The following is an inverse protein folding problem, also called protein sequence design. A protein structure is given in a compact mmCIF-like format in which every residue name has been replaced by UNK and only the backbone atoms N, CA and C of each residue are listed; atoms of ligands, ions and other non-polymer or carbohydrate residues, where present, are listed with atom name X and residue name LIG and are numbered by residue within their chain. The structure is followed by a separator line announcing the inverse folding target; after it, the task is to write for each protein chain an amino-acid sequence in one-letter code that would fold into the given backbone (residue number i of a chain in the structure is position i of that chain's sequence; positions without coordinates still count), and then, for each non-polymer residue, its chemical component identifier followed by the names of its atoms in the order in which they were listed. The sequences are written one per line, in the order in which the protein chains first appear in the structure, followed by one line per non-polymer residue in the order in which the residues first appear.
data_IF_241409182728
#
_entry.id   IF_241409182728
#
_cell.length_a   1.000
_cell.length_b   1.000
_cell.length_c   1.000
_cell.angle_alpha   90.00
_cell.angle_beta   90.00
_cell.angle_gamma   90.00
#
_symmetry.space_group_name_H-M   'P 1'
#
loop_
_entity.id
_entity.type
_entity.pdbx_description
1 polymer ?
#
# COMPACT_ATOMS: atom_id res chain seq x y z
N UNK A 1 -33.82 14.41 -17.00
CA UNK A 1 -32.46 13.82 -17.59
C UNK A 1 -31.39 14.17 -16.66
N UNK A 2 -30.87 12.95 -16.24
CA UNK A 2 -29.80 13.56 -15.74
C UNK A 2 -28.31 14.67 -16.40
N UNK A 3 -28.16 15.58 -16.41
CA UNK A 3 -26.95 16.54 -16.97
C UNK A 3 -25.60 15.49 -17.01
N UNK A 4 -25.38 14.82 -17.59
CA UNK A 4 -24.72 13.41 -17.91
C UNK A 4 -23.16 14.91 -18.56
N UNK A 5 -22.62 14.89 -17.26
CA UNK A 5 -21.30 15.56 -17.43
C UNK A 5 -20.68 15.27 -17.86
N UNK A 6 -20.03 15.57 -19.34
CA UNK A 6 -18.69 15.29 -20.18
C UNK A 6 -17.67 15.12 -19.60
N UNK A 7 -17.02 13.98 -19.16
CA UNK A 7 -15.56 13.51 -18.48
C UNK A 7 -14.75 13.33 -19.79
N UNK A 8 -13.71 14.22 -19.70
CA UNK A 8 -12.91 14.01 -20.64
C UNK A 8 -11.92 12.91 -20.21
N UNK A 9 -11.88 11.62 -20.88
CA UNK A 9 -10.94 10.61 -20.65
C UNK A 9 -8.95 10.28 -20.21
N UNK A 10 -8.88 11.67 -21.19
CA UNK A 10 -7.27 11.96 -21.14
C UNK A 10 -7.14 12.37 -20.05
N UNK A 11 -7.80 13.30 -19.15
CA UNK A 11 -7.56 14.14 -17.90
C UNK A 11 -7.84 13.23 -16.98
N UNK A 12 -8.66 12.00 -16.78
CA UNK A 12 -8.92 10.59 -16.23
C UNK A 12 -7.51 9.99 -16.36
N UNK A 13 -7.07 9.84 -17.61
CA UNK A 13 -6.09 8.84 -17.41
C UNK A 13 -4.90 9.25 -16.86
N UNK A 14 -4.58 10.86 -16.99
CA UNK A 14 -3.58 11.51 -16.31
C UNK A 14 -3.55 11.76 -15.14
N UNK A 15 -4.99 12.14 -14.51
CA UNK A 15 -4.68 12.00 -12.76
C UNK A 15 -4.52 10.99 -12.09
N UNK A 16 -5.09 9.28 -12.42
CA UNK A 16 -4.44 8.82 -12.38
C UNK A 16 -3.35 7.92 -12.45
N UNK A 17 -2.59 8.45 -13.52
CA UNK A 17 -1.21 8.04 -13.62
C UNK A 17 -0.38 9.07 -12.75
N UNK A 18 -0.84 9.85 -12.06
CA UNK A 18 -0.24 10.78 -10.89
C UNK A 18 -0.31 10.07 -9.61
N UNK A 19 -0.98 8.54 -9.54
CA UNK A 19 -1.33 7.89 -7.91
C UNK A 19 -2.29 8.63 -7.25
N UNK A 20 -3.31 9.03 -7.78
CA UNK A 20 -4.27 9.52 -7.15
C UNK A 20 -5.70 8.85 -6.92
N UNK A 21 -6.16 8.39 -5.77
CA UNK A 21 -7.24 8.15 -5.46
C UNK A 21 -8.57 7.87 -6.06
N UNK A 22 -9.53 6.84 -6.50
CA UNK A 22 -10.71 7.59 -7.10
C UNK A 22 -11.71 8.72 -6.64
N UNK A 23 -11.68 9.02 -5.15
CA UNK A 23 -12.18 9.98 -4.72
C UNK A 23 -11.14 11.38 -5.46
N UNK A 24 -10.23 11.36 -5.55
CA UNK A 24 -9.44 12.91 -5.80
C UNK A 24 -9.54 12.61 -7.01
N UNK A 25 -10.03 11.54 -8.09
CA UNK A 25 -10.11 12.10 -8.96
C UNK A 25 -11.24 12.42 -9.66
N UNK A 26 -12.12 11.87 -8.63
CA UNK A 26 -13.75 12.94 -8.69
C UNK A 26 -13.70 13.96 -8.54
N UNK A 27 -13.41 14.07 -7.49
CA UNK A 27 -13.15 15.84 -7.15
C UNK A 27 -12.67 16.53 -8.34
N UNK A 28 -11.02 16.26 -8.49
CA UNK A 28 -10.84 16.83 -9.36
C UNK A 28 -11.47 16.93 -10.93
N UNK A 29 -12.31 15.70 -11.07
CA UNK A 29 -13.54 16.35 -12.39
C UNK A 29 -14.58 16.68 -12.03
N UNK A 30 -15.01 17.33 -10.80
CA UNK A 30 -15.71 18.12 -10.22
C UNK A 30 -17.05 17.28 -10.35
N UNK A 31 -17.09 15.91 -10.62
CA UNK A 31 -17.90 14.78 -9.87
C UNK A 31 -18.11 14.16 -8.55
N UNK A 32 -19.36 13.87 -8.48
CA UNK A 32 -19.16 13.20 -6.70
C UNK A 32 -18.65 11.55 -7.58
N UNK A 33 -18.13 10.82 -6.12
CA UNK A 33 -17.28 9.20 -6.32
C UNK A 33 -18.26 7.98 -6.93
N UNK A 34 -19.57 8.24 -6.45
CA UNK A 34 -20.59 7.42 -6.50
C UNK A 34 -21.24 7.40 -8.50
N UNK A 35 -20.63 8.86 -9.25
CA UNK A 35 -21.00 9.11 -10.08
C UNK A 35 -19.53 8.08 -11.13
N UNK A 36 -18.40 8.37 -10.37
CA UNK A 36 -17.29 8.07 -10.99
C UNK A 36 -17.38 6.12 -11.41
N UNK A 37 -17.80 5.78 -10.01
CA UNK A 37 -18.07 4.44 -10.20
C UNK A 37 -18.98 3.62 -10.71
N UNK A 38 -20.17 4.66 -10.88
CA UNK A 38 -21.24 4.11 -11.88
C UNK A 38 -20.72 3.80 -13.34
N UNK A 39 -20.34 5.10 -13.76
CA UNK A 39 -19.26 5.34 -14.82
C UNK A 39 -18.48 3.97 -15.35
N UNK A 40 -17.24 3.78 -14.28
CA UNK A 40 -16.51 2.71 -14.45
C UNK A 40 -17.30 1.36 -14.57
N UNK A 41 -18.61 1.38 -14.39
CA UNK A 41 -19.42 -0.07 -13.96
C UNK A 41 -20.00 0.28 -16.00
N UNK A 42 -20.58 1.81 -16.59
CA UNK A 42 -21.03 1.22 -17.37
C UNK A 42 -20.50 1.61 -18.36
N UNK A 43 -19.34 1.60 -18.60
CA UNK A 43 -17.84 2.01 -19.79
C UNK A 43 -16.61 1.32 -19.58
N UNK A 44 -16.57 0.04 -19.87
CA UNK A 44 -15.46 -0.66 -20.16
C UNK A 44 -14.26 0.15 -20.70
N UNK A 45 -14.34 1.16 -21.32
CA UNK A 45 -13.36 2.10 -21.62
C UNK A 45 -12.92 2.86 -20.77
N UNK A 46 -13.38 3.80 -19.97
CA UNK A 46 -13.45 4.48 -18.82
C UNK A 46 -12.39 3.40 -17.56
N UNK A 47 -13.25 2.38 -17.49
CA UNK A 47 -12.35 1.64 -16.49
C UNK A 47 -11.05 1.32 -16.64
N UNK A 48 -10.30 0.43 -18.11
CA UNK A 48 -9.32 0.21 -18.96
C UNK A 48 -8.43 1.43 -18.91
N UNK A 49 -8.62 2.74 -19.38
CA UNK A 49 -7.72 3.80 -19.05
C UNK A 49 -7.62 4.35 -17.80
N UNK A 50 -8.33 4.17 -16.91
CA UNK A 50 -8.13 4.25 -15.76
C UNK A 50 -7.50 3.50 -14.81
N UNK A 51 -7.56 2.60 -15.19
CA UNK A 51 -6.25 1.58 -14.52
C UNK A 51 -5.09 1.38 -15.44
N UNK A 52 -4.93 1.90 -16.73
CA UNK A 52 -3.54 1.85 -16.98
C UNK A 52 -2.96 3.21 -16.48
N UNK A 53 -3.76 4.33 -16.31
CA UNK A 53 -2.73 5.12 -15.62
C UNK A 53 -2.63 4.58 -14.26
N UNK A 54 -3.09 4.33 -13.28
CA UNK A 54 -2.83 3.35 -11.84
C UNK A 54 -1.50 2.46 -12.45
N UNK A 55 -1.62 1.97 -13.28
CA UNK A 55 -0.33 0.99 -13.46
C UNK A 55 1.06 1.72 -13.86
N UNK A 56 0.72 3.03 -14.86
CA UNK A 56 1.22 3.81 -14.76
C UNK A 56 2.06 4.40 -13.93
N UNK A 57 1.18 4.85 -12.64
CA UNK A 57 2.05 5.24 -11.29
C UNK A 57 2.63 4.70 -10.32
N UNK A 58 2.13 2.77 -10.37
CA UNK A 58 3.10 1.95 -9.78
C UNK A 58 4.54 2.04 -10.36
N UNK A 59 4.43 1.89 -11.82
CA UNK A 59 5.28 1.74 -12.30
C UNK A 59 6.82 3.12 -11.95
N UNK A 60 6.18 3.95 -12.00
CA UNK A 60 6.80 5.51 -11.92
C UNK A 60 7.25 5.14 -10.04
N UNK A 61 6.84 4.63 -9.20
CA UNK A 61 6.94 4.76 -7.81
C UNK A 61 8.14 3.46 -7.71
N UNK A 62 7.75 2.76 -8.24
CA UNK A 62 8.62 1.57 -8.42
C UNK A 62 9.71 1.64 -8.57
N UNK A 63 10.03 2.80 -9.62
CA UNK A 63 11.29 3.02 -10.81
C UNK A 63 12.30 3.92 -9.51
N UNK A 64 11.08 4.89 -9.11
CA UNK A 64 12.07 5.65 -7.62
C UNK A 64 12.35 4.67 -6.43
N UNK A 65 11.49 3.79 -6.46
CA UNK A 65 12.42 3.23 -5.03
C UNK A 65 13.94 2.40 -5.85
N UNK A 66 13.47 1.62 -6.98
CA UNK A 66 14.75 1.06 -7.37
C UNK A 66 15.94 1.61 -7.22
N UNK A 67 15.93 3.25 -7.76
CA UNK A 67 16.90 4.18 -7.44
C UNK A 67 17.27 4.38 -6.40
N UNK A 68 16.54 4.67 -5.66
CA UNK A 68 16.87 4.66 -4.06
C UNK A 68 17.58 3.59 -3.47
N UNK A 69 17.13 2.26 -3.65
CA UNK A 69 18.04 1.04 -3.85
C UNK A 69 19.05 0.90 -4.22
N UNK A 70 19.63 1.35 -5.20
CA UNK A 70 20.87 1.41 -6.07
C UNK A 70 21.76 2.43 -5.36
N UNK A 71 21.24 3.31 -4.81
CA UNK A 71 21.60 4.55 -4.27
C UNK A 71 22.23 4.40 -2.72
N UNK A 72 21.78 3.14 -2.46
CA UNK A 72 22.43 2.42 -0.84
C UNK A 72 21.15 2.68 0.31
N UNK A 73 20.21 3.50 -0.09
CA UNK A 73 19.53 4.05 0.92
C UNK A 73 19.10 2.70 1.55
N UNK A 74 19.41 2.00 2.66
CA UNK A 74 19.12 1.36 3.45
C UNK A 74 17.50 0.93 4.02
N UNK A 75 16.69 1.81 4.14
CA UNK A 75 15.14 2.22 4.48
C UNK A 75 14.52 1.49 2.82
N UNK A 76 14.82 1.88 1.81
CA UNK A 76 14.66 1.36 0.60
C UNK A 76 14.73 -0.03 0.38
N UNK A 77 15.98 -0.40 0.72
CA UNK A 77 16.92 -1.82 0.71
C UNK A 77 15.84 -2.83 1.75
N UNK A 78 15.76 -2.31 2.95
CA UNK A 78 14.60 -3.00 4.09
C UNK A 78 13.52 -3.76 3.59
N UNK A 79 12.43 -2.17 2.81
CA UNK A 79 11.08 -2.12 2.44
C UNK A 79 11.40 -3.36 1.20
N UNK A 80 12.07 -3.32 0.40
CA UNK A 80 12.04 -4.47 -1.09
C UNK A 80 11.78 -5.45 -0.56
N UNK A 81 13.00 -6.15 0.66
CA UNK A 81 13.54 -6.92 0.63
C UNK A 81 12.24 -7.80 1.66
N UNK A 82 11.50 -7.48 2.84
CA UNK A 82 10.59 -7.28 3.39
C UNK A 82 9.20 -7.38 2.60
N UNK A 83 9.17 -6.66 1.38
CA UNK A 83 7.76 -6.73 1.08
C UNK A 83 7.77 -7.04 -0.49
N UNK A 84 8.98 -7.79 -0.99
CA UNK A 84 9.04 -8.31 -2.37
C UNK A 84 9.92 -9.36 -2.14
N UNK A 85 10.94 -9.72 -1.33
CA UNK A 85 11.78 -10.42 -1.61
C UNK A 85 11.40 -11.56 -0.32
N UNK A 86 10.19 -11.15 0.15
CA UNK A 86 9.77 -11.71 1.35
C UNK A 86 10.63 -12.15 3.09
N UNK A 87 11.54 -11.11 3.29
CA UNK A 87 12.39 -11.64 4.34
C UNK A 87 11.33 -11.10 5.32
N UNK A 88 11.50 -11.78 6.30
CA UNK A 88 10.74 -12.34 8.02
C UNK A 88 11.85 -11.94 9.00
N UNK A 89 11.40 -11.51 10.01
CA UNK A 89 12.33 -11.73 11.24
C UNK A 89 11.45 -13.18 11.66
N UNK A 90 12.40 -13.84 12.22
CA UNK A 90 11.57 -15.29 13.26
C UNK A 90 11.23 -14.28 14.76
N UNK A 91 10.23 -14.22 14.77
CA UNK A 91 9.95 -14.00 16.48
C UNK A 91 10.47 -15.29 17.28
N UNK A 92 10.97 -14.64 18.68
CA UNK A 92 12.01 -16.06 18.88
C UNK A 92 10.28 -16.35 20.19
N UNK A 93 10.76 -17.67 19.85
CA UNK A 93 9.49 -18.93 20.73
C UNK A 93 9.51 -18.32 21.63
N UNK A 94 8.46 -18.37 22.54
CA UNK A 94 8.09 -17.60 24.12
C UNK A 94 8.46 -19.08 24.66
N UNK A 95 9.26 -19.19 25.15
CA UNK A 95 9.52 -20.79 26.00
C UNK A 95 9.06 -20.17 27.38
N UNK A 96 8.39 -21.14 27.78
CA UNK A 96 7.84 -20.78 29.06
C UNK A 96 9.32 -20.81 30.06
N UNK A 97 9.29 -20.18 30.88
CA UNK A 97 10.46 -19.93 32.12
C UNK A 97 10.23 -21.18 32.88
N UNK A 98 11.11 -22.11 33.46
CA UNK A 98 10.49 -23.13 34.21
C UNK A 98 10.47 -22.37 35.65
N UNK A 99 9.32 -22.99 36.56
CA UNK A 99 9.28 -22.61 37.62
C UNK A 99 10.66 -22.68 38.83
N UNK A 100 10.64 -21.20 39.22
CA UNK A 100 11.42 -21.18 40.15
C UNK A 100 11.51 -21.75 41.50
N UNK A 101 12.46 -22.92 41.23
CA UNK A 101 12.19 -23.82 42.88
C UNK A 101 13.04 -22.91 44.23
N UNK A 102 12.47 -22.05 45.05
CA UNK A 102 13.10 -21.89 46.21
C UNK A 102 13.07 -23.03 47.04
N UNK A 103 14.69 -23.24 47.09
CA UNK A 103 14.51 -24.06 48.12
C UNK A 103 15.26 -23.58 49.67
N UNK A 104 14.27 -23.40 50.98
CA UNK A 104 14.50 -22.96 52.26
C UNK A 104 15.32 -23.61 53.10
N UNK A 105 16.45 -23.36 53.35
CA UNK A 105 17.52 -24.23 54.49
C UNK A 105 17.32 -23.48 55.40
N UNK A 106 16.58 -23.56 56.78
CA UNK A 106 16.81 -23.15 57.74
C UNK A 106 18.05 -23.76 58.00
N UNK A 107 19.11 -23.44 58.45
CA UNK A 107 20.20 -23.45 59.48
C UNK A 107 20.02 -22.73 60.88
N UNK A 108 19.02 -23.56 61.51
CA UNK A 108 18.47 -22.94 63.06
C UNK A 108 19.12 -24.36 63.88
N UNK A 109 20.58 -24.84 63.51
CA UNK A 109 21.41 -25.20 64.80
C UNK A 109 20.72 -24.29 66.47
N UNK A 110 20.09 -24.88 67.25
CA UNK A 110 19.47 -24.23 68.28
C UNK A 110 21.05 -24.20 69.32
#
# INVERSE_FOLDING_TARGET
MANTKTIDLQAAEELASLGLTDQQIADSLGISRSTLSRRKADDDTFEAILRKGKAKAIVKVSSALMQEVENGSLRAVIFYLKCRAGWREEEPEIKEIPPMIISVHTDATN
#
